data_IF_894204722926
#
_entry.id   IF_894204722926
#
_cell.length_a   1.000
_cell.length_b   1.000
_cell.length_c   1.000
_cell.angle_alpha   90.00
_cell.angle_beta   90.00
_cell.angle_gamma   90.00
#
_symmetry.space_group_name_H-M   'P 1'
#
loop_
_entity.id
_entity.type
_entity.pdbx_description
1 polymer ?
#
# COMPACT_ATOMS: atom_id res chain seq x y z
N UNK A 1 20.11 23.90 -15.97
CA UNK A 1 19.64 22.64 -15.36
C UNK A 1 18.05 22.73 -15.04
N UNK A 2 17.34 22.68 -15.48
CA UNK A 2 15.70 22.92 -14.82
C UNK A 2 15.28 22.42 -13.31
N UNK A 3 14.68 23.11 -12.18
CA UNK A 3 14.74 22.26 -10.64
C UNK A 3 13.94 21.42 -11.56
N UNK A 4 14.49 20.42 -10.75
CA UNK A 4 13.76 18.93 -10.97
C UNK A 4 12.48 19.35 -9.60
N UNK A 5 10.92 19.47 -10.32
CA UNK A 5 9.66 19.61 -9.39
C UNK A 5 9.79 18.72 -7.99
N UNK A 6 9.62 18.98 -7.23
CA UNK A 6 9.12 18.76 -5.97
C UNK A 6 7.65 17.46 -6.51
N UNK A 7 7.64 16.42 -5.93
CA UNK A 7 7.10 15.49 -6.13
C UNK A 7 5.41 16.17 -6.38
N UNK A 8 5.34 17.01 -5.12
CA UNK A 8 4.43 17.47 -4.71
C UNK A 8 3.69 18.82 -6.05
N UNK A 9 5.09 19.47 -6.58
CA UNK A 9 4.93 20.68 -7.16
C UNK A 9 4.07 20.02 -8.87
N UNK A 10 4.58 18.79 -9.11
CA UNK A 10 4.74 17.62 -10.37
C UNK A 10 3.06 17.55 -9.97
N UNK A 11 2.70 17.52 -8.88
CA UNK A 11 1.22 16.76 -8.80
C UNK A 11 0.52 17.65 -8.76
N UNK A 12 0.38 18.88 -8.40
CA UNK A 12 0.02 19.78 -8.16
C UNK A 12 -0.05 20.24 -9.98
N UNK A 13 0.71 20.42 -11.21
CA UNK A 13 0.55 21.22 -12.33
C UNK A 13 -0.10 19.76 -13.09
N UNK A 14 0.29 18.48 -12.90
CA UNK A 14 -0.77 17.52 -13.29
C UNK A 14 -1.87 17.70 -13.42
N UNK A 15 -2.74 17.86 -11.86
CA UNK A 15 -3.79 18.40 -11.85
C UNK A 15 -4.48 19.74 -12.12
N UNK A 16 -3.57 20.39 -12.75
CA UNK A 16 -4.13 21.87 -13.41
C UNK A 16 -4.00 21.89 -14.58
N UNK A 17 -3.31 20.67 -14.88
CA UNK A 17 -3.25 20.68 -16.73
C UNK A 17 -1.90 21.94 -17.01
N UNK A 18 -0.93 21.70 -16.50
CA UNK A 18 0.11 22.48 -16.72
C UNK A 18 1.11 21.60 -17.48
N UNK A 19 1.52 22.25 -18.56
CA UNK A 19 3.00 21.65 -19.27
C UNK A 19 4.31 21.43 -18.07
N UNK A 20 4.27 19.76 -18.10
CA UNK A 20 5.18 19.23 -17.47
C UNK A 20 6.49 18.62 -18.50
N UNK A 21 7.77 18.49 -17.52
CA UNK A 21 8.94 18.22 -18.83
C UNK A 21 8.64 16.64 -18.23
N UNK A 22 7.86 16.17 -17.45
CA UNK A 22 8.42 14.86 -17.11
C UNK A 22 6.31 14.30 -16.28
N UNK A 23 6.28 12.97 -15.86
CA UNK A 23 5.02 12.50 -15.02
C UNK A 23 5.55 12.46 -13.74
N UNK A 24 4.65 11.85 -12.79
CA UNK A 24 4.97 11.57 -11.84
C UNK A 24 5.07 9.87 -11.98
N UNK A 25 6.43 9.62 -11.04
CA UNK A 25 6.79 8.08 -11.00
C UNK A 25 6.10 7.63 -9.87
N UNK A 26 5.43 6.60 -9.88
CA UNK A 26 4.63 6.01 -8.74
C UNK A 26 4.03 4.69 -9.04
N UNK A 27 4.27 3.68 -8.15
CA UNK A 27 3.95 2.47 -8.75
C UNK A 27 2.54 1.46 -7.59
N UNK A 28 1.93 1.50 -8.22
CA UNK A 28 0.28 1.06 -6.90
C UNK A 28 0.62 -0.51 -5.88
N UNK A 29 1.33 -1.19 -6.87
CA UNK A 29 1.40 -2.57 -5.57
C UNK A 29 2.49 -3.69 -6.16
N UNK A 30 2.96 -4.48 -5.53
CA UNK A 30 3.61 -5.83 -6.31
C UNK A 30 3.16 -6.71 -5.15
N UNK A 31 3.13 -7.42 -6.21
CA UNK A 31 2.79 -9.20 -5.41
C UNK A 31 4.08 -9.97 -4.98
N UNK A 32 4.05 -10.02 -3.69
CA UNK A 32 4.84 -10.76 -2.36
C UNK A 32 5.74 -11.91 -3.39
N UNK A 33 5.63 -12.46 -4.14
CA UNK A 33 6.22 -13.50 -5.01
C UNK A 33 7.15 -13.08 -5.43
N UNK A 34 6.30 -11.71 -6.05
CA UNK A 34 7.36 -11.01 -7.23
C UNK A 34 8.30 -10.16 -6.39
N UNK A 35 7.74 -9.65 -5.50
CA UNK A 35 9.22 -9.32 -4.54
C UNK A 35 10.47 -9.80 -3.54
N UNK A 36 9.65 -11.35 -3.71
CA UNK A 36 10.82 -12.27 -2.96
C UNK A 36 11.85 -12.93 -4.07
N UNK A 37 11.05 -12.61 -5.05
CA UNK A 37 11.64 -13.17 -6.32
C UNK A 37 13.34 -12.11 -6.74
N UNK A 38 12.70 -11.18 -6.72
CA UNK A 38 13.48 -9.52 -6.70
C UNK A 38 15.05 -9.77 -5.66
N UNK A 39 14.46 -9.90 -4.57
CA UNK A 39 15.68 -10.10 -3.26
C UNK A 39 16.52 -10.73 -3.90
N UNK A 40 16.01 -11.77 -4.48
CA UNK A 40 16.79 -13.21 -5.08
C UNK A 40 17.87 -12.73 -6.22
N UNK A 41 16.97 -12.08 -7.19
CA UNK A 41 17.96 -11.73 -7.99
C UNK A 41 18.45 -10.25 -8.01
N UNK A 42 18.35 -10.03 -6.68
CA UNK A 42 19.67 -9.15 -6.43
C UNK A 42 19.46 -7.39 -6.32
N UNK A 43 17.61 -7.21 -6.14
CA UNK A 43 17.12 -6.35 -5.34
C UNK A 43 17.72 -6.07 -3.76
N UNK A 44 18.38 -5.19 -3.93
CA UNK A 44 18.96 -4.20 -2.40
C UNK A 44 18.17 -4.62 -1.38
N UNK A 45 17.96 -5.30 -0.37
CA UNK A 45 17.21 -5.60 0.71
C UNK A 45 17.82 -4.71 1.92
N UNK A 46 17.45 -3.44 2.28
CA UNK A 46 17.57 -2.17 3.04
C UNK A 46 17.12 -2.29 4.13
N UNK A 47 15.40 -1.96 4.12
CA UNK A 47 14.40 -2.40 5.27
C UNK A 47 13.35 -3.37 5.16
N UNK A 48 13.85 -4.25 3.80
CA UNK A 48 13.15 -5.43 3.41
C UNK A 48 11.71 -5.21 4.08
N UNK A 49 10.87 -6.28 3.96
CA UNK A 49 9.56 -6.32 4.51
C UNK A 49 9.34 -6.06 5.79
N UNK A 50 8.29 -5.66 6.72
CA UNK A 50 8.15 -5.64 7.77
C UNK A 50 7.76 -6.89 8.33
N UNK A 51 7.20 -7.40 7.69
CA UNK A 51 6.54 -9.31 8.08
C UNK A 51 7.35 -10.47 7.33
N UNK A 52 7.41 -11.74 7.30
CA UNK A 52 7.12 -12.65 6.26
C UNK A 52 5.81 -12.72 6.18
N UNK A 53 5.52 -12.87 4.61
CA UNK A 53 3.91 -12.19 4.00
C UNK A 53 3.73 -13.60 3.43
N UNK A 54 2.49 -14.07 3.43
CA UNK A 54 2.22 -15.20 2.65
C UNK A 54 2.09 -15.44 1.18
N UNK A 55 2.47 -16.41 0.24
CA UNK A 55 1.89 -15.97 -0.94
C UNK A 55 0.43 -15.64 -1.37
N UNK A 56 0.36 -14.24 -1.67
CA UNK A 56 -1.05 -14.29 -2.27
C UNK A 56 -1.74 -12.73 -1.47
N UNK A 57 -0.65 -12.26 -0.52
CA UNK A 57 -1.03 -11.06 -0.14
C UNK A 57 -0.27 -10.29 -1.02
N UNK A 58 -0.56 -8.76 -1.46
CA UNK A 58 -0.26 -7.48 -1.81
C UNK A 58 0.63 -6.81 -1.03
N UNK A 59 1.72 -6.18 -1.52
CA UNK A 59 2.72 -5.47 -1.04
C UNK A 59 2.54 -4.10 -1.44
N UNK A 60 1.93 -2.77 -0.94
CA UNK A 60 1.83 -2.00 -1.76
C UNK A 60 2.77 -1.00 -1.85
N UNK A 61 2.85 -0.66 -3.24
CA UNK A 61 4.02 0.24 -3.62
C UNK A 61 4.48 1.12 -2.88
N UNK A 62 5.68 1.16 -2.52
CA UNK A 62 6.78 2.41 -2.33
C UNK A 62 5.63 3.65 -2.59
N UNK A 63 5.43 4.53 -2.05
CA UNK A 63 4.50 5.76 -1.77
C UNK A 63 2.95 5.89 -2.14
N UNK A 64 2.41 4.75 -2.01
CA UNK A 64 1.27 4.56 -2.95
C UNK A 64 -0.03 4.41 -1.82
N UNK A 65 -0.69 5.14 -0.55
CA UNK A 65 -1.47 5.23 -0.60
C UNK A 65 -1.93 5.83 -1.88
N UNK A 66 -2.79 5.31 -2.81
CA UNK A 66 -2.98 5.99 -3.96
C UNK A 66 -4.24 6.57 -3.82
N UNK A 67 -4.90 7.50 -3.75
CA UNK A 67 -5.97 8.19 -3.66
C UNK A 67 -7.50 7.24 -4.88
N UNK A 68 -6.88 5.98 -5.48
CA UNK A 68 -7.81 4.99 -5.88
C UNK A 68 -7.96 3.94 -4.74
N UNK A 69 -6.89 3.90 -4.13
CA UNK A 69 -7.07 2.76 -2.85
C UNK A 69 -7.03 3.21 -1.26
N UNK A 70 -7.95 4.05 -0.68
CA UNK A 70 -8.13 4.72 0.10
C UNK A 70 -9.29 3.75 1.02
N UNK A 71 -9.17 2.42 0.11
CA UNK A 71 -10.08 1.32 1.24
C UNK A 71 -8.92 0.67 2.03
N UNK A 72 -9.42 0.16 3.60
CA UNK A 72 -7.78 0.44 4.12
C UNK A 72 -7.95 -1.12 4.70
N UNK A 73 -6.26 -1.37 3.84
CA UNK A 73 -5.43 -3.09 4.11
C UNK A 73 -6.21 -3.65 5.28
N UNK A 74 -7.02 -3.71 5.67
CA UNK A 74 -7.50 -4.01 7.23
C UNK A 74 -7.33 -5.40 7.42
N UNK A 75 -6.96 -5.61 9.13
CA UNK A 75 -7.32 -5.36 10.17
C UNK A 75 -8.16 -3.82 10.41
N UNK A 76 -8.54 -3.49 10.50
CA UNK A 76 -9.56 -2.00 11.06
C UNK A 76 -8.59 -1.84 12.44
N UNK A 77 -8.09 -2.68 13.30
CA UNK A 77 -7.56 -2.71 14.74
C UNK A 77 -6.14 -2.55 14.42
N UNK A 78 -5.43 -3.00 13.25
CA UNK A 78 -3.77 -3.24 13.28
C UNK A 78 -3.40 -2.19 12.46
N UNK A 79 -2.62 -0.77 12.83
CA UNK A 79 -1.94 0.09 12.33
C UNK A 79 -0.67 -0.61 11.39
N UNK A 80 -0.68 -1.44 11.51
CA UNK A 80 0.79 -2.56 10.81
C UNK A 80 0.20 -3.66 9.78
N UNK A 81 -0.84 -3.72 9.33
CA UNK A 81 -1.18 -4.87 8.77
C UNK A 81 -1.13 -4.20 7.29
N UNK A 82 -0.49 -2.88 6.91
CA UNK A 82 -0.68 -2.32 5.59
C UNK A 82 1.02 -2.24 5.42
N UNK A 83 1.74 -3.10 4.26
CA UNK A 83 2.56 -3.14 4.19
C UNK A 83 3.26 -2.72 3.00
N UNK A 84 4.02 -1.53 3.59
CA UNK A 84 5.12 -0.51 2.30
C UNK A 84 6.18 -1.43 1.53
N UNK A 85 6.03 -1.26 0.75
CA UNK A 85 7.76 -0.84 -0.25
C UNK A 85 8.52 0.03 0.59
N UNK A 86 9.42 0.08 0.85
CA UNK A 86 10.72 1.08 0.15
C UNK A 86 11.88 0.75 -0.32
N UNK A 87 12.02 -0.59 -0.67
CA UNK A 87 13.52 -1.12 -1.07
C UNK A 87 12.78 -0.58 -2.70
N UNK A 88 12.16 -1.14 -3.53
CA UNK A 88 11.97 -0.98 -4.51
C UNK A 88 11.40 1.02 -5.29
N UNK A 89 11.12 1.21 -4.33
CA UNK A 89 11.05 2.95 -4.40
C UNK A 89 12.62 3.70 -4.50
N UNK A 90 13.28 3.12 -4.04
CA UNK A 90 14.81 3.52 -3.33
C UNK A 90 15.30 3.44 -4.75
N UNK A 91 15.64 2.43 -4.88
CA UNK A 91 15.88 1.24 -5.98
C UNK A 91 16.03 1.95 -7.44
N UNK A 92 14.47 1.88 -7.80
CA UNK A 92 14.50 2.62 -8.92
C UNK A 92 14.22 4.44 -8.88
N UNK A 93 14.45 5.10 -8.04
CA UNK A 93 14.02 6.37 -7.89
C UNK A 93 12.76 6.92 -8.25
N UNK A 94 11.76 6.01 -7.68
CA UNK A 94 10.67 6.87 -7.54
C UNK A 94 10.42 8.12 -7.06
N UNK A 95 9.15 8.76 -7.41
CA UNK A 95 9.02 10.15 -6.57
C UNK A 95 8.27 10.12 -5.18
N UNK A 96 8.64 10.67 -3.87
CA UNK A 96 7.96 10.74 -2.99
C UNK A 96 6.00 11.01 -3.11
N UNK A 97 5.38 10.28 -2.25
CA UNK A 97 3.79 10.09 -2.97
C UNK A 97 3.41 9.93 -1.43
N UNK A 98 2.26 9.83 -1.43
CA UNK A 98 1.28 10.09 -0.21
C UNK A 98 1.70 9.36 0.78
N UNK A 99 1.02 10.09 2.32
CA UNK A 99 1.34 9.39 3.52
C UNK A 99 -0.16 9.35 4.02
N UNK A 100 -0.53 8.25 4.16
CA UNK A 100 -1.83 8.02 4.81
C UNK A 100 -2.18 8.63 6.52
N UNK A 101 -2.82 9.11 6.78
CA UNK A 101 -2.86 9.53 8.26
C UNK A 101 -3.43 8.65 9.03
N UNK A 102 -3.37 7.94 10.04
CA UNK A 102 -3.82 6.91 10.75
C UNK A 102 -4.67 7.51 12.03
N UNK A 103 -5.78 7.62 11.03
CA UNK A 103 -6.81 8.36 12.12
C UNK A 103 -8.31 6.92 11.57
N UNK A 104 -8.94 6.90 12.60
CA UNK A 104 -10.07 6.00 12.92
C UNK A 104 -11.46 6.65 12.08
N UNK A 105 -11.11 6.93 10.76
CA UNK A 105 -12.62 7.19 10.25
C UNK A 105 -13.19 5.94 9.74
N UNK A 106 -14.49 6.50 9.66
CA UNK A 106 -15.78 5.38 9.39
C UNK A 106 -16.70 4.57 10.81
N UNK A 107 -16.36 3.40 11.30
CA UNK A 107 -17.45 3.00 12.31
C UNK A 107 -15.91 3.51 13.84
N UNK A 108 -16.51 3.80 15.11
CA UNK A 108 -16.05 3.65 16.46
C UNK A 108 -16.62 3.65 17.23
N UNK A 109 -16.92 2.58 18.15
CA UNK A 109 -15.48 1.40 17.78
C UNK A 109 -15.74 0.44 17.25
N UNK A 110 -14.99 -0.23 16.60
CA UNK A 110 -15.49 -1.48 15.87
C UNK A 110 -15.97 -2.72 15.99
N UNK A 111 -16.69 -3.42 15.11
CA UNK A 111 -17.03 -4.60 15.47
C UNK A 111 -15.87 -5.43 16.01
N UNK A 112 -16.72 -6.35 16.72
CA UNK A 112 -15.51 -8.16 17.15
C UNK A 112 -15.74 -8.75 16.27
N UNK A 113 -15.06 -9.47 15.50
CA UNK A 113 -14.79 -10.50 14.84
C UNK A 113 -15.25 -11.49 15.08
N UNK A 114 -16.06 -12.16 14.08
CA UNK A 114 -16.89 -13.52 14.44
C UNK A 114 -17.23 -14.40 13.71
N UNK A 115 -16.24 -15.58 13.72
CA UNK A 115 -16.35 -16.35 12.74
C UNK A 115 -17.92 -17.06 13.11
N UNK A 116 -18.12 -17.16 11.75
CA UNK A 116 -19.78 -18.03 11.63
C UNK A 116 -19.44 -19.84 11.18
N UNK A 117 -19.22 -19.87 10.37
CA UNK A 117 -18.61 -20.94 9.85
C UNK A 117 -17.54 -21.68 9.41
N UNK A 118 -16.87 -22.44 9.50
CA UNK A 118 -15.45 -22.87 8.95
C UNK A 118 -15.36 -24.20 8.68
N UNK A 119 -14.63 -24.13 7.64
CA UNK A 119 -14.20 -26.15 6.90
C UNK A 119 -13.40 -25.42 6.36
N UNK A 120 -12.82 -26.78 5.68
CA UNK A 120 -11.22 -27.28 4.76
C UNK A 120 -11.12 -26.25 4.14
N UNK A 121 -12.04 -25.32 3.14
CA UNK A 121 -11.90 -24.49 1.75
C UNK A 121 -12.67 -23.04 1.99
N UNK A 122 -13.57 -23.28 3.67
CA UNK A 122 -14.03 -21.83 3.37
C UNK A 122 -14.09 -21.66 4.87
N UNK A 123 -14.54 -20.14 4.90
CA UNK A 123 -14.79 -19.47 5.91
C UNK A 123 -15.49 -18.16 5.54
N UNK A 124 -16.68 -18.36 7.06
CA UNK A 124 -17.71 -17.11 6.95
C UNK A 124 -17.88 -16.68 8.13
N UNK A 125 -17.45 -14.88 8.46
CA UNK A 125 -17.23 -14.30 9.39
C UNK A 125 -17.94 -13.30 9.43
N UNK A 126 -18.59 -12.54 10.56
CA UNK A 126 -18.62 -11.23 10.18
C UNK A 126 -17.14 -10.21 10.75
N UNK A 127 -16.99 -9.03 9.96
CA UNK A 127 -15.86 -8.48 9.93
C UNK A 127 -15.95 -8.11 11.22
N UNK A 128 -14.44 -6.86 11.13
CA UNK A 128 -14.60 -5.60 12.24
C UNK A 128 -15.55 -4.45 11.90
N UNK A 129 -16.10 -4.16 10.37
CA UNK A 129 -17.04 -3.59 9.41
C UNK A 129 -18.40 -3.99 10.18
N UNK A 130 -18.74 -4.95 10.58
CA UNK A 130 -20.25 -5.58 10.80
C UNK A 130 -20.88 -6.39 9.63
N UNK A 131 -20.06 -6.36 8.50
CA UNK A 131 -20.26 -7.48 6.96
C UNK A 131 -20.23 -8.64 7.31
N UNK A 132 -20.95 -9.73 6.95
CA UNK A 132 -20.85 -10.74 6.81
C UNK A 132 -19.95 -11.09 5.20
N UNK A 133 -18.94 -11.84 5.56
CA UNK A 133 -18.03 -12.18 4.35
C UNK A 133 -18.16 -13.75 4.49
#
# INVERSE_FOLDING_TARGET
MENDNSARELFLKVMNFESCNRTLKWEFGYWTKTLNRWYKEGLPKVKGLQREIVNGEYVIGSDVHAEALVWPQYQLSDPNSCLRDSDVSNYFNFDEGYIAFPYNYWLFPLFKEKVIYEDERYIELYGEDGIRI
#
